data_IF_289685289203
#
_entry.id   IF_289685289203
#
_cell.length_a   1.000
_cell.length_b   1.000
_cell.length_c   1.000
_cell.angle_alpha   90.00
_cell.angle_beta   90.00
_cell.angle_gamma   90.00
#
_symmetry.space_group_name_H-M   'P 1'
#
loop_
_entity.id
_entity.type
_entity.pdbx_description
1 polymer ?
#
# COMPACT_ATOMS: atom_id res chain seq x y z
N UNK A 1 11.03 15.24 9.21
CA UNK A 1 12.14 14.20 8.63
C UNK A 1 12.35 13.10 9.91
N UNK A 2 11.40 11.51 9.40
CA UNK A 2 11.30 10.55 10.07
C UNK A 2 12.00 9.62 8.86
N UNK A 3 13.04 9.52 8.70
CA UNK A 3 13.81 8.75 7.34
C UNK A 3 14.56 7.41 8.26
N UNK A 4 13.71 6.83 9.12
CA UNK A 4 14.34 5.83 9.21
C UNK A 4 14.30 4.93 8.74
N UNK A 5 15.47 4.56 8.00
CA UNK A 5 16.37 3.35 6.88
C UNK A 5 17.62 2.88 7.33
N UNK A 6 17.19 2.39 8.68
CA UNK A 6 18.35 1.57 8.75
C UNK A 6 19.22 0.59 8.12
N UNK A 7 20.20 1.62 7.78
CA UNK A 7 21.47 0.91 6.81
C UNK A 7 21.12 0.91 5.42
N UNK A 8 20.08 1.93 5.35
CA UNK A 8 19.88 1.52 3.54
C UNK A 8 18.77 0.48 3.38
N UNK A 9 18.31 -0.41 4.36
CA UNK A 9 17.58 -2.14 3.87
C UNK A 9 16.29 -1.61 3.26
N UNK A 10 15.99 -0.50 3.19
CA UNK A 10 14.60 -0.48 2.98
C UNK A 10 14.00 0.41 1.29
N UNK A 11 15.48 1.17 1.14
CA UNK A 11 15.53 1.66 -0.43
C UNK A 11 14.69 3.54 0.64
N UNK A 12 14.29 4.27 -0.69
CA UNK A 12 13.97 5.27 -0.39
C UNK A 12 12.33 5.51 0.13
N UNK A 13 12.67 5.89 1.15
CA UNK A 13 11.20 6.22 1.76
C UNK A 13 10.41 7.36 1.32
N UNK A 14 8.95 8.01 1.12
CA UNK A 14 8.09 9.03 1.30
C UNK A 14 9.02 10.38 2.14
N UNK A 15 9.07 11.17 1.85
CA UNK A 15 9.16 12.37 2.61
C UNK A 15 7.34 12.89 3.39
N UNK A 16 7.74 13.39 4.54
CA UNK A 16 6.48 13.36 4.97
C UNK A 16 5.31 14.14 4.64
N UNK A 17 5.91 15.20 4.24
CA UNK A 17 4.56 15.87 3.11
C UNK A 17 4.13 15.37 2.13
N UNK A 18 5.54 14.28 1.62
CA UNK A 18 4.39 13.23 0.60
C UNK A 18 3.63 12.40 0.97
N UNK A 19 3.26 11.87 2.96
CA UNK A 19 2.57 11.10 3.03
C UNK A 19 1.04 12.20 3.49
N UNK A 20 1.46 13.02 3.77
CA UNK A 20 0.35 13.90 4.15
C UNK A 20 -0.49 14.27 2.69
N UNK A 21 -0.04 14.45 1.68
CA UNK A 21 -0.44 14.46 0.26
C UNK A 21 -0.23 13.95 -0.45
N UNK A 22 -0.25 12.49 -0.80
CA UNK A 22 0.02 11.75 -1.73
C UNK A 22 -0.67 12.22 -2.78
N UNK A 23 0.72 12.15 -4.09
CA UNK A 23 0.24 13.07 -5.74
C UNK A 23 -0.90 11.50 -5.95
N UNK A 24 -2.20 12.05 -5.76
CA UNK A 24 -3.21 10.45 -6.59
C UNK A 24 -3.04 10.84 -8.03
N UNK A 25 -2.72 9.89 -9.30
CA UNK A 25 -3.15 9.57 -10.28
C UNK A 25 -4.28 9.58 -11.05
N UNK A 26 -5.01 10.77 -11.22
CA UNK A 26 -6.75 10.66 -11.43
C UNK A 26 -6.91 11.19 -12.78
N UNK A 27 -7.85 9.82 -13.01
CA UNK A 27 -8.24 10.31 -14.36
C UNK A 27 -9.16 11.20 -14.89
N UNK A 28 -8.64 12.42 -15.68
CA UNK A 28 -9.62 13.20 -16.54
C UNK A 28 -10.71 12.19 -17.45
N UNK A 29 -11.81 12.86 -17.09
CA UNK A 29 -13.08 12.54 -17.84
C UNK A 29 -13.51 13.36 -18.81
N UNK A 30 -13.98 12.41 -20.05
CA UNK A 30 -14.73 13.45 -20.97
C UNK A 30 -16.00 13.41 -21.13
N UNK A 31 -16.67 14.06 -21.29
CA UNK A 31 -18.21 13.92 -20.90
C UNK A 31 -18.92 14.37 -22.51
N UNK A 32 -19.68 13.66 -23.16
CA UNK A 32 -20.84 14.91 -24.17
C UNK A 32 -21.76 16.02 -23.21
N UNK A 33 -22.16 16.34 -24.47
CA UNK A 33 -22.91 17.63 -24.01
C UNK A 33 -24.36 17.18 -23.23
N UNK A 34 -24.64 15.94 -23.47
CA UNK A 34 -25.91 14.57 -23.17
C UNK A 34 -25.37 14.20 -21.65
N UNK A 35 -24.56 14.69 -21.04
CA UNK A 35 -24.14 14.19 -20.10
C UNK A 35 -23.34 12.32 -19.98
N UNK A 36 -22.97 12.00 -21.55
CA UNK A 36 -22.41 11.04 -21.05
C UNK A 36 -20.53 10.79 -21.20
N UNK A 37 -20.27 9.56 -20.45
CA UNK A 37 -19.06 9.61 -20.21
C UNK A 37 -18.56 9.16 -21.82
N UNK A 38 -17.44 9.82 -22.51
CA UNK A 38 -16.63 9.81 -23.81
C UNK A 38 -15.48 8.58 -23.57
N UNK A 39 -14.89 8.57 -22.28
CA UNK A 39 -13.99 8.31 -21.89
C UNK A 39 -13.07 8.60 -20.98
N UNK A 40 -12.03 8.11 -20.59
CA UNK A 40 -10.88 8.73 -19.62
C UNK A 40 -9.53 8.68 -19.77
N UNK A 41 -8.92 9.96 -19.46
CA UNK A 41 -7.62 10.22 -19.83
C UNK A 41 -6.61 10.12 -18.84
N UNK A 42 -5.55 8.99 -18.73
CA UNK A 42 -5.29 8.61 -17.75
C UNK A 42 -3.34 8.06 -17.71
N UNK A 43 -2.80 8.36 -16.53
CA UNK A 43 -1.67 8.08 -16.89
C UNK A 43 -1.57 6.51 -16.12
N UNK A 44 -2.34 6.46 -15.04
CA UNK A 44 -2.76 4.80 -14.49
C UNK A 44 -3.83 5.07 -14.23
N UNK A 45 -4.92 3.89 -14.39
CA UNK A 45 -6.03 3.94 -14.42
C UNK A 45 -6.90 3.89 -13.14
N UNK A 46 -6.65 4.54 -12.37
CA UNK A 46 -7.32 5.00 -10.91
C UNK A 46 -9.01 5.21 -10.46
N UNK A 47 -9.85 4.92 -10.31
CA UNK A 47 -11.09 5.39 -9.71
C UNK A 47 -10.69 5.77 -7.77
N UNK A 48 -10.59 6.53 -7.36
CA UNK A 48 -10.41 6.78 -6.27
C UNK A 48 -11.99 6.71 -5.91
N UNK A 49 -12.09 5.75 -4.18
CA UNK A 49 -13.28 5.03 -3.90
C UNK A 49 -12.94 5.86 -2.44
N UNK A 50 -14.09 6.37 -1.46
CA UNK A 50 -13.85 6.23 -0.04
C UNK A 50 -13.65 4.83 0.40
N UNK A 51 -13.25 4.66 1.90
CA UNK A 51 -13.08 3.74 2.86
C UNK A 51 -13.93 3.19 2.76
N UNK A 52 -15.37 4.03 3.03
CA UNK A 52 -16.79 3.11 3.22
C UNK A 52 -17.35 2.51 2.23
N UNK A 53 -16.68 2.76 0.67
CA UNK A 53 -17.80 2.21 -0.17
C UNK A 53 -17.12 0.60 -0.75
N UNK A 54 -15.61 0.17 -0.22
CA UNK A 54 -14.64 -0.50 0.08
C UNK A 54 -15.73 -1.89 0.62
N UNK A 55 -15.56 -2.89 0.43
CA UNK A 55 -16.52 -4.26 1.12
C UNK A 55 -15.42 -4.54 1.87
N UNK A 56 -16.00 -4.80 3.12
CA UNK A 56 -15.43 -5.26 4.62
C UNK A 56 -14.70 -6.51 4.32
N UNK A 57 -14.77 -7.23 3.12
CA UNK A 57 -14.88 -8.24 3.08
C UNK A 57 -13.55 -8.87 2.06
N UNK A 58 -13.35 -7.29 1.05
CA UNK A 58 -12.39 -7.60 0.99
C UNK A 58 -11.21 -6.69 2.07
N UNK A 59 -11.35 -6.07 2.58
CA UNK A 59 -10.45 -5.27 3.70
C UNK A 59 -9.71 -6.47 4.40
N UNK A 60 -10.45 -7.33 5.04
CA UNK A 60 -10.44 -8.70 5.84
C UNK A 60 -9.38 -9.76 5.23
N UNK A 61 -9.97 -9.60 3.70
CA UNK A 61 -8.93 -10.84 3.14
C UNK A 61 -7.53 -9.78 2.76
N UNK A 62 -7.69 -8.86 2.52
CA UNK A 62 -6.26 -7.92 2.22
C UNK A 62 -5.34 -8.81 3.32
N UNK A 63 -5.78 -8.12 4.59
CA UNK A 63 -5.15 -7.81 5.88
C UNK A 63 -4.40 -9.62 5.70
N UNK A 64 -5.51 -10.24 6.13
CA UNK A 64 -5.44 -11.69 6.48
C UNK A 64 -4.11 -12.19 5.18
N UNK A 65 -4.19 -11.92 4.09
CA UNK A 65 -3.09 -12.58 3.36
C UNK A 65 -1.46 -11.68 3.02
N UNK A 66 -1.72 -10.42 3.39
CA UNK A 66 -0.57 -9.44 3.68
C UNK A 66 0.25 -9.18 4.83
N UNK A 67 -0.61 -8.95 5.61
CA UNK A 67 -0.48 -8.26 7.16
C UNK A 67 -0.96 -8.40 7.89
N UNK A 68 -1.59 -10.11 8.26
CA UNK A 68 -2.43 -10.53 9.48
C UNK A 68 -1.98 -9.77 10.74
N UNK A 69 -1.48 -9.12 10.72
CA UNK A 69 -0.90 -8.44 12.38
C UNK A 69 -0.92 -6.88 11.94
N UNK A 70 -1.61 -6.24 10.95
CA UNK A 70 -1.44 -5.23 10.82
C UNK A 70 -2.03 -4.39 11.31
N UNK A 71 -2.75 -4.32 12.13
CA UNK A 71 -3.39 -3.51 13.73
C UNK A 71 -3.02 -3.64 14.79
N UNK A 72 -1.54 -4.67 14.53
CA UNK A 72 -0.89 -4.45 16.21
C UNK A 72 0.70 -4.41 16.23
N UNK A 73 0.85 -3.56 14.73
CA UNK A 73 2.25 -3.14 14.89
C UNK A 73 2.08 -1.70 14.33
N UNK A 74 3.22 -0.79 14.21
CA UNK A 74 3.64 0.92 14.15
C UNK A 74 3.88 0.91 12.08
N UNK A 75 3.51 0.01 11.71
CA UNK A 75 4.49 -0.34 9.99
C UNK A 75 5.43 -1.58 9.94
N UNK A 76 6.42 -2.10 11.74
CA UNK A 76 7.03 -3.08 10.86
C UNK A 76 6.57 -4.18 12.04
N UNK A 77 6.71 -4.98 11.12
CA UNK A 77 6.35 -6.52 11.95
C UNK A 77 7.51 -7.27 12.32
N UNK A 78 7.91 -6.84 13.25
CA UNK A 78 9.14 -7.49 14.19
C UNK A 78 9.08 -9.13 14.19
N UNK A 79 8.23 -9.37 14.22
CA UNK A 79 7.78 -11.23 14.30
C UNK A 79 8.17 -11.80 12.88
N UNK A 80 7.32 -11.48 11.76
CA UNK A 80 7.18 -11.08 10.61
C UNK A 80 8.27 -11.30 9.64
N UNK A 81 9.44 -10.59 10.06
CA UNK A 81 10.82 -10.19 10.06
C UNK A 81 11.61 -11.04 10.52
N UNK A 82 12.10 -11.74 12.14
CA UNK A 82 11.94 -12.49 12.21
C UNK A 82 11.72 -13.63 11.95
N UNK A 83 10.28 -14.69 11.57
CA UNK A 83 9.97 -15.46 10.98
C UNK A 83 10.76 -15.64 9.38
N UNK A 84 10.54 -14.88 9.00
CA UNK A 84 11.40 -14.42 7.21
C UNK A 84 12.71 -14.89 7.75
N UNK A 85 13.47 -14.36 8.41
CA UNK A 85 14.78 -14.61 8.36
C UNK A 85 15.01 -15.90 8.51
N UNK A 86 14.30 -16.62 9.84
CA UNK A 86 14.46 -18.20 10.57
C UNK A 86 14.15 -18.58 9.39
N UNK A 87 13.09 -18.82 8.22
CA UNK A 87 12.73 -19.66 7.66
C UNK A 87 13.93 -19.45 6.53
N UNK A 88 14.29 -18.17 6.28
CA UNK A 88 15.51 -17.67 4.66
C UNK A 88 16.85 -18.32 5.13
N UNK A 89 16.77 -18.70 6.61
CA UNK A 89 18.05 -19.84 6.80
C UNK A 89 17.50 -21.51 6.73
N UNK A 90 16.80 -21.83 6.68
CA UNK A 90 16.17 -23.05 6.47
C UNK A 90 16.01 -23.42 5.00
N UNK A 91 16.01 -22.12 4.50
CA UNK A 91 16.26 -22.35 2.33
C UNK A 91 14.85 -22.20 2.06
N UNK A 92 13.45 -21.74 3.18
CA UNK A 92 12.08 -21.46 2.74
C UNK A 92 11.75 -20.06 2.66
N UNK A 93 12.05 -19.56 1.61
CA UNK A 93 11.76 -17.67 2.20
C UNK A 93 10.48 -17.03 1.80
N UNK A 94 10.46 -16.08 3.23
CA UNK A 94 8.94 -15.76 2.63
C UNK A 94 8.96 -14.44 2.72
N UNK A 95 7.79 -13.67 2.88
CA UNK A 95 7.43 -11.98 2.55
C UNK A 95 7.77 -11.46 4.32
N UNK A 96 8.27 -10.76 4.37
CA UNK A 96 8.16 -9.57 6.09
C UNK A 96 7.66 -8.42 5.86
N UNK A 97 7.16 -7.98 4.48
CA UNK A 97 6.76 -6.74 4.34
C UNK A 97 5.34 -6.06 4.88
N UNK A 98 5.35 -5.19 5.27
CA UNK A 98 3.89 -4.86 5.99
C UNK A 98 3.40 -3.84 5.05
N UNK A 99 1.69 -3.86 4.69
CA UNK A 99 0.86 -3.32 4.17
C UNK A 99 1.45 -1.58 4.24
N UNK A 100 1.89 -1.20 4.84
CA UNK A 100 2.88 0.25 4.95
C UNK A 100 3.70 0.56 4.53
N UNK A 101 4.56 -0.64 4.38
CA UNK A 101 5.87 -0.55 3.50
C UNK A 101 5.70 -0.54 2.10
N UNK A 102 4.32 -0.98 1.77
CA UNK A 102 3.98 -0.79 0.13
C UNK A 102 3.65 0.34 -0.31
N UNK A 103 3.53 0.90 0.62
CA UNK A 103 2.74 2.38 0.15
C UNK A 103 3.74 3.85 0.23
#
# INVERSE_FOLDING_TARGET
MVDINLLWLFGKSPGLSSIHNPEQTIASEIYSADGKLIGKYFRENRTPVTFEEISPILINTLINTEDERFYHHFGIDFQGVFAAIKDMARGEARGASTITQQL
#
